data_IF_986046836353
#
_entry.id   IF_986046836353
#
_cell.length_a   1.000
_cell.length_b   1.000
_cell.length_c   1.000
_cell.angle_alpha   90.00
_cell.angle_beta   90.00
_cell.angle_gamma   90.00
#
_symmetry.space_group_name_H-M   'P 1'
#
loop_
_entity.id
_entity.type
_entity.pdbx_description
1 polymer ?
#
# COMPACT_ATOMS: atom_id res chain seq x y z
N UNK A 1 78.83 8.26 -17.73
CA UNK A 1 78.12 7.90 -19.27
C UNK A 1 77.96 5.94 -18.76
N UNK A 2 77.01 5.54 -18.74
CA UNK A 2 76.35 4.23 -18.32
C UNK A 2 75.44 4.25 -17.21
N UNK A 3 73.95 4.22 -17.20
CA UNK A 3 72.94 4.13 -16.11
C UNK A 3 73.07 2.80 -15.93
N UNK A 4 73.07 3.21 -14.17
CA UNK A 4 72.62 1.88 -12.94
C UNK A 4 70.76 1.89 -12.79
N UNK A 5 70.23 0.99 -13.22
CA UNK A 5 68.73 1.08 -13.13
C UNK A 5 68.45 -0.12 -11.41
N UNK A 6 67.46 0.24 -11.01
CA UNK A 6 67.01 -0.39 -9.89
C UNK A 6 66.55 -1.44 -9.56
N UNK A 7 67.25 -2.59 -8.38
CA UNK A 7 66.33 -3.49 -7.88
C UNK A 7 65.50 -3.42 -7.06
N UNK A 8 63.48 -3.33 -7.21
CA UNK A 8 63.36 -3.21 -6.16
C UNK A 8 62.28 -4.74 -5.94
N UNK A 9 62.68 -5.51 -4.54
CA UNK A 9 62.51 -6.80 -3.93
C UNK A 9 61.09 -6.79 -3.92
N UNK A 10 60.15 -8.05 -4.27
CA UNK A 10 58.81 -7.88 -3.32
C UNK A 10 58.80 -8.14 -2.06
N UNK A 11 57.29 -7.75 -2.12
CA UNK A 11 56.42 -7.77 -0.54
C UNK A 11 55.27 -8.46 -1.00
N UNK A 12 54.64 -9.57 -1.56
CA UNK A 12 53.39 -9.54 -1.46
C UNK A 12 52.19 -9.65 0.32
N UNK A 13 51.23 -9.04 0.06
CA UNK A 13 50.40 -8.61 1.15
C UNK A 13 49.12 -9.01 0.48
N UNK A 14 48.64 -10.80 1.15
CA UNK A 14 47.45 -11.17 0.81
C UNK A 14 46.45 -10.35 1.15
N UNK A 15 45.63 -9.14 0.34
CA UNK A 15 44.43 -9.15 0.83
C UNK A 15 43.16 -10.04 1.27
N UNK A 16 42.95 -10.35 1.79
CA UNK A 16 41.94 -10.90 2.51
C UNK A 16 40.61 -10.34 2.17
N UNK A 17 39.76 -10.68 1.04
CA UNK A 17 38.69 -9.59 1.06
C UNK A 17 38.00 -10.69 1.81
N UNK A 18 37.15 -9.26 2.53
CA UNK A 18 35.84 -9.38 3.81
C UNK A 18 35.30 -8.70 2.79
N UNK A 19 34.25 -10.00 2.63
CA UNK A 19 32.91 -9.57 1.65
C UNK A 19 32.19 -8.82 2.68
N UNK A 20 32.11 -7.30 3.01
CA UNK A 20 31.68 -6.18 2.75
C UNK A 20 30.16 -6.61 3.11
N UNK A 21 29.58 -6.88 4.35
CA UNK A 21 27.97 -6.98 4.72
C UNK A 21 27.29 -6.26 3.56
N UNK A 22 26.67 -6.67 2.88
CA UNK A 22 26.08 -5.65 2.09
C UNK A 22 24.50 -5.15 2.34
N UNK A 23 24.67 -4.28 3.57
CA UNK A 23 23.86 -3.65 4.69
C UNK A 23 23.09 -2.29 3.56
N UNK A 24 22.12 -2.18 3.77
CA UNK A 24 20.94 -1.23 3.25
C UNK A 24 20.48 -0.24 4.31
N UNK A 25 20.01 0.75 4.18
CA UNK A 25 19.32 1.24 5.34
C UNK A 25 17.83 1.08 4.97
N UNK A 26 17.23 1.12 5.97
CA UNK A 26 15.67 1.23 5.57
C UNK A 26 14.64 2.41 5.24
N UNK A 27 14.01 2.65 4.57
CA UNK A 27 13.33 3.99 4.23
C UNK A 27 13.13 4.57 5.79
N UNK A 28 12.74 5.88 5.80
CA UNK A 28 12.28 6.59 7.03
C UNK A 28 10.94 5.56 7.66
N UNK A 29 9.73 5.78 6.38
CA UNK A 29 9.02 5.29 6.39
C UNK A 29 8.44 3.77 7.01
N UNK A 30 9.52 2.91 5.96
CA UNK A 30 9.84 1.39 6.78
C UNK A 30 9.98 1.23 8.09
N UNK A 31 10.83 2.38 8.52
CA UNK A 31 11.33 2.04 9.51
C UNK A 31 10.23 2.27 11.11
N UNK A 32 9.06 3.33 10.59
CA UNK A 32 8.12 3.83 11.18
C UNK A 32 7.14 2.29 11.23
N UNK A 33 6.93 1.97 10.17
CA UNK A 33 5.68 0.85 9.80
C UNK A 33 6.85 -0.79 10.66
N UNK A 34 7.73 -0.38 11.15
CA UNK A 34 8.71 -1.68 11.68
C UNK A 34 8.66 -1.07 12.91
N UNK A 35 7.68 -0.65 13.75
CA UNK A 35 8.15 0.13 15.17
C UNK A 35 7.45 -0.44 16.08
N UNK A 36 7.95 -0.38 17.68
CA UNK A 36 7.12 -1.23 18.66
C UNK A 36 5.49 -0.73 18.75
N UNK A 37 5.11 0.47 18.71
CA UNK A 37 4.17 0.66 18.33
C UNK A 37 3.52 0.82 16.87
N UNK A 38 3.98 0.42 16.04
CA UNK A 38 3.08 -0.31 14.47
C UNK A 38 3.94 -0.65 14.00
N UNK A 39 2.93 -1.29 13.39
CA UNK A 39 3.95 -3.29 12.76
C UNK A 39 2.20 -3.20 11.56
N UNK A 40 2.26 -2.68 9.84
CA UNK A 40 1.38 -2.82 9.48
C UNK A 40 1.56 -3.76 8.22
N UNK A 41 1.16 -4.64 7.53
CA UNK A 41 1.36 -5.30 6.78
C UNK A 41 0.25 -5.51 5.28
N UNK A 42 0.38 -5.68 4.51
CA UNK A 42 -0.22 -5.65 3.10
C UNK A 42 -0.77 -7.13 3.06
N UNK A 43 -2.35 -7.49 2.69
CA UNK A 43 -2.51 -8.79 2.38
C UNK A 43 -2.64 -8.43 1.19
N UNK A 44 -2.06 -9.17 0.10
CA UNK A 44 -2.46 -9.01 -1.96
C UNK A 44 -3.23 -10.54 -1.85
N UNK A 45 -4.18 -10.57 -2.30
CA UNK A 45 -5.54 -12.14 -2.84
C UNK A 45 -5.04 -12.01 -4.39
N UNK A 46 -4.72 -13.50 -4.90
CA UNK A 46 -4.89 -13.35 -6.30
C UNK A 46 -5.30 -14.68 -6.55
N UNK A 47 -7.04 -14.56 -7.20
CA UNK A 47 -7.46 -15.70 -7.35
C UNK A 47 -7.90 -16.21 -8.76
N UNK A 48 -7.31 -17.79 -8.42
CA UNK A 48 -7.16 -18.34 -9.97
C UNK A 48 -8.06 -18.82 -10.51
N UNK A 49 -8.51 -18.87 -12.33
CA UNK A 49 -9.47 -19.50 -12.62
C UNK A 49 -9.58 -20.88 -12.78
N UNK A 50 -8.25 -21.60 -12.74
CA UNK A 50 -8.16 -23.36 -12.61
C UNK A 50 -7.12 -23.82 -11.68
N UNK A 51 -8.19 -24.46 -10.84
CA UNK A 51 -7.24 -25.15 -9.44
C UNK A 51 -5.54 -24.99 -9.48
N UNK A 52 -4.91 -24.83 -8.36
CA UNK A 52 -3.61 -24.40 -8.23
C UNK A 52 -3.18 -25.65 -7.35
N UNK A 53 -1.96 -26.35 -8.04
CA UNK A 53 -1.76 -28.22 -7.50
C UNK A 53 -0.60 -27.45 -6.66
N UNK A 54 -0.08 -28.20 -5.89
CA UNK A 54 0.60 -28.53 -4.59
C UNK A 54 2.06 -28.57 -5.39
N UNK A 55 2.74 -27.39 -4.92
CA UNK A 55 4.80 -27.20 -5.42
C UNK A 55 5.09 -27.35 -6.36
N UNK A 56 6.15 -27.11 -6.64
CA UNK A 56 7.56 -27.18 -7.59
C UNK A 56 7.28 -25.60 -8.11
N UNK A 57 6.20 -25.54 -9.24
CA UNK A 57 6.15 -24.40 -10.01
C UNK A 57 6.24 -22.65 -9.23
N UNK A 58 5.71 -23.02 -8.10
CA UNK A 58 5.37 -21.77 -7.32
C UNK A 58 7.39 -21.82 -6.30
N UNK A 59 7.73 -22.60 -6.40
CA UNK A 59 8.84 -22.50 -5.40
C UNK A 59 9.67 -22.11 -6.89
N UNK A 60 9.95 -22.42 -8.05
CA UNK A 60 10.68 -22.14 -9.14
C UNK A 60 10.54 -20.38 -9.57
N UNK A 61 8.74 -20.00 -9.65
CA UNK A 61 8.96 -18.68 -9.71
C UNK A 61 9.41 -18.03 -8.77
N UNK A 62 9.54 -18.26 -6.97
CA UNK A 62 9.79 -17.81 -6.27
C UNK A 62 11.31 -17.30 -5.77
N UNK A 63 11.83 -18.13 -6.40
CA UNK A 63 13.57 -18.71 -6.85
C UNK A 63 13.87 -17.49 -7.70
N UNK A 64 13.60 -18.10 -8.84
CA UNK A 64 13.68 -17.34 -10.08
C UNK A 64 13.45 -16.11 -10.22
N UNK A 65 12.42 -15.93 -10.10
CA UNK A 65 11.05 -14.08 -10.76
C UNK A 65 11.29 -13.48 -9.37
N UNK A 66 10.43 -14.24 -7.66
CA UNK A 66 9.54 -13.24 -6.92
C UNK A 66 11.19 -12.65 -6.05
N UNK A 67 12.20 -13.52 -5.28
CA UNK A 67 13.15 -13.56 -4.70
C UNK A 67 14.20 -12.54 -5.52
N UNK A 68 14.16 -12.29 -6.97
CA UNK A 68 15.32 -11.28 -7.20
C UNK A 68 15.28 -10.54 -7.78
N UNK A 69 13.69 -9.66 -7.47
CA UNK A 69 12.72 -8.67 -7.59
C UNK A 69 13.72 -7.06 -6.92
N UNK A 70 13.74 -8.36 -5.71
CA UNK A 70 14.43 -6.62 -4.72
C UNK A 70 15.16 -7.44 -3.89
N UNK A 71 16.80 -6.98 -3.24
CA UNK A 71 17.39 -7.51 -2.28
C UNK A 71 16.00 -8.02 -1.23
N UNK A 72 15.38 -6.67 -0.53
CA UNK A 72 14.37 -6.81 0.50
C UNK A 72 13.80 -7.95 0.62
N UNK A 73 13.13 -8.59 -0.48
CA UNK A 73 13.09 -10.07 -0.12
C UNK A 73 13.82 -10.98 -0.03
N UNK A 74 15.09 -10.87 0.37
CA UNK A 74 15.77 -11.77 0.93
C UNK A 74 17.00 -11.21 1.85
N UNK A 75 16.15 -10.40 2.83
CA UNK A 75 17.06 -9.60 3.41
C UNK A 75 16.26 -9.90 4.83
N UNK A 76 16.69 -9.56 6.16
CA UNK A 76 15.82 -9.39 7.59
C UNK A 76 16.03 -7.68 7.73
N UNK A 77 14.97 -7.52 8.75
CA UNK A 77 15.29 -6.00 10.00
C UNK A 77 16.12 -6.15 10.66
N UNK A 78 17.44 -5.03 10.97
CA UNK A 78 18.06 -5.38 12.33
C UNK A 78 18.07 -4.00 12.60
N UNK A 79 18.43 -3.83 13.75
CA UNK A 79 18.49 -2.75 14.51
C UNK A 79 19.82 -2.48 14.85
N UNK A 80 20.13 -1.06 15.06
CA UNK A 80 21.72 -0.72 15.35
C UNK A 80 21.54 -0.96 16.99
N UNK A 81 23.02 -0.97 17.74
CA UNK A 81 22.96 -1.27 19.39
C UNK A 81 22.23 0.33 20.09
N UNK A 82 21.81 0.99 19.68
CA UNK A 82 21.30 2.30 20.20
C UNK A 82 19.97 2.20 19.96
N UNK A 83 19.07 1.39 18.67
CA UNK A 83 18.18 0.90 18.55
C UNK A 83 17.40 1.74 17.40
N UNK A 84 18.33 3.07 17.58
CA UNK A 84 17.77 4.09 16.52
C UNK A 84 17.59 3.92 15.13
N UNK A 85 17.72 3.23 14.88
CA UNK A 85 18.03 3.25 13.17
C UNK A 85 17.68 1.48 12.50
N UNK A 86 17.00 1.51 11.64
CA UNK A 86 17.08 -0.38 10.57
C UNK A 86 17.82 -0.31 9.54
N UNK A 87 18.23 -1.16 9.34
CA UNK A 87 18.86 -1.85 7.96
C UNK A 87 18.70 -3.04 7.74
N UNK A 88 18.60 -3.31 6.38
CA UNK A 88 18.03 -4.67 5.97
C UNK A 88 19.65 -5.16 6.21
N UNK A 89 19.77 -6.51 6.22
CA UNK A 89 20.50 -7.57 5.90
C UNK A 89 19.96 -8.59 5.21
N UNK A 90 20.90 -9.21 4.23
CA UNK A 90 20.60 -10.11 3.29
C UNK A 90 21.37 -11.70 4.13
N UNK A 91 19.94 -12.17 3.72
CA UNK A 91 20.16 -13.37 4.55
C UNK A 91 19.46 -14.52 3.31
N UNK A 92 20.38 -16.04 3.47
CA UNK A 92 19.48 -17.01 2.49
C UNK A 92 18.44 -17.03 3.35
N UNK A 93 16.98 -17.50 2.12
CA UNK A 93 15.98 -17.75 2.31
C UNK A 93 15.52 -19.28 1.97
N UNK A 94 15.11 -19.58 3.10
CA UNK A 94 14.20 -21.25 3.14
C UNK A 94 12.89 -20.58 2.36
N UNK A 95 12.76 -21.22 1.81
CA UNK A 95 11.19 -21.27 0.71
C UNK A 95 10.11 -21.94 1.46
N UNK A 96 10.05 -23.02 2.26
CA UNK A 96 9.48 -23.92 3.10
C UNK A 96 8.64 -23.01 4.31
N UNK A 97 9.55 -22.15 5.05
CA UNK A 97 9.21 -21.31 5.96
C UNK A 97 8.48 -20.25 5.73
N UNK A 98 8.76 -20.09 4.65
CA UNK A 98 7.75 -18.53 3.69
C UNK A 98 6.26 -18.93 2.84
N UNK A 99 6.39 -20.28 1.80
CA UNK A 99 5.14 -20.77 1.11
C UNK A 99 4.62 -21.59 2.46
N UNK A 100 3.13 -21.38 2.72
CA UNK A 100 2.27 -22.69 3.41
C UNK A 100 0.86 -23.00 2.89
N UNK A 101 0.49 -24.24 3.13
CA UNK A 101 -0.30 -24.51 2.24
C UNK A 101 -1.64 -25.47 3.17
N UNK A 102 -2.37 -24.85 3.47
CA UNK A 102 -3.40 -24.78 5.17
C UNK A 102 -3.98 -26.22 4.49
N UNK A 103 -4.51 -27.02 5.24
CA UNK A 103 -5.17 -28.57 4.94
C UNK A 103 -6.33 -28.57 5.36
N UNK A 104 -7.64 -28.73 4.25
CA UNK A 104 -8.77 -28.93 5.17
C UNK A 104 -9.04 -29.98 4.62
N UNK A 105 -10.32 -30.84 4.75
CA UNK A 105 -10.94 -31.87 4.71
C UNK A 105 -11.12 -31.91 3.25
N UNK A 106 -11.48 -32.94 2.00
CA UNK A 106 -11.88 -32.65 1.02
C UNK A 106 -13.22 -33.36 0.98
N UNK A 107 -13.39 -32.70 -0.63
CA UNK A 107 -15.31 -33.50 -0.70
C UNK A 107 -16.23 -32.38 -0.09
N UNK A 108 -15.93 -31.02 0.47
CA UNK A 108 -16.81 -30.30 1.17
C UNK A 108 -17.61 -29.44 -0.12
N UNK A 109 -18.70 -28.61 0.50
CA UNK A 109 -19.26 -27.73 -0.31
C UNK A 109 -18.69 -25.82 -0.11
N UNK A 110 -18.33 -25.55 -1.57
CA UNK A 110 -17.84 -24.59 -1.42
C UNK A 110 -18.50 -23.58 -0.67
N UNK A 111 -19.45 -23.73 0.26
CA UNK A 111 -19.92 -22.46 0.96
C UNK A 111 -18.99 -22.90 2.45
N UNK A 112 -18.54 -23.99 2.59
CA UNK A 112 -17.46 -24.67 3.78
C UNK A 112 -16.29 -24.04 3.06
N UNK A 113 -15.85 -24.07 2.08
CA UNK A 113 -14.48 -23.52 1.88
C UNK A 113 -14.38 -21.85 2.07
N UNK A 114 -15.40 -21.37 1.52
CA UNK A 114 -15.76 -19.59 1.87
C UNK A 114 -15.76 -19.51 2.81
N UNK A 115 -15.78 -20.30 4.13
CA UNK A 115 -16.07 -20.26 5.42
C UNK A 115 -14.19 -20.53 6.27
N UNK A 116 -13.67 -21.41 5.56
CA UNK A 116 -12.42 -21.65 5.75
C UNK A 116 -11.63 -20.68 5.34
N UNK A 117 -11.58 -20.49 4.09
CA UNK A 117 -10.73 -19.45 3.54
C UNK A 117 -10.65 -17.69 4.21
N UNK A 118 -12.04 -17.29 4.32
CA UNK A 118 -12.56 -16.03 5.11
C UNK A 118 -12.03 -16.34 6.90
N UNK A 119 -11.98 -17.34 7.64
CA UNK A 119 -11.20 -17.60 8.56
C UNK A 119 -9.75 -17.64 8.47
N UNK A 120 -8.97 -18.00 7.22
CA UNK A 120 -7.68 -18.57 7.11
C UNK A 120 -7.44 -16.44 7.04
N UNK A 121 -8.19 -16.20 6.26
CA UNK A 121 -7.73 -14.51 5.64
C UNK A 121 -8.01 -13.63 6.95
N UNK A 122 -8.75 -13.97 8.19
CA UNK A 122 -8.88 -13.79 9.43
C UNK A 122 -7.61 -13.91 10.55
N UNK A 123 -7.49 -15.16 10.57
CA UNK A 123 -5.92 -15.55 11.12
C UNK A 123 -4.89 -14.76 10.81
N UNK A 124 -4.62 -14.87 9.23
CA UNK A 124 -3.57 -13.80 8.64
C UNK A 124 -3.37 -12.69 8.94
N UNK A 125 -4.74 -11.71 8.59
CA UNK A 125 -4.76 -10.88 9.61
C UNK A 125 -4.26 -10.07 10.50
N UNK A 126 -4.17 -11.33 11.84
CA UNK A 126 -4.00 -11.06 12.69
C UNK A 126 -2.50 -11.45 13.19
N UNK A 127 -2.13 -12.81 12.76
CA UNK A 127 -0.68 -12.80 13.05
C UNK A 127 0.27 -11.83 12.68
N UNK A 128 1.99 -11.79 13.34
CA UNK A 128 2.76 -10.95 12.86
C UNK A 128 3.76 -12.03 12.18
N UNK A 129 4.49 -11.40 10.74
CA UNK A 129 5.39 -11.94 10.49
C UNK A 129 6.49 -11.76 11.18
N UNK A 130 7.03 -13.10 11.20
CA UNK A 130 8.51 -13.14 12.20
C UNK A 130 9.57 -12.45 11.85
N UNK A 131 9.96 -11.52 12.82
CA UNK A 131 11.02 -11.21 12.67
C UNK A 131 12.45 -11.57 12.43
N UNK A 132 12.91 -12.69 12.65
CA UNK A 132 13.72 -13.41 12.34
C UNK A 132 14.03 -13.89 10.66
N UNK A 133 13.41 -13.76 9.72
CA UNK A 133 13.09 -14.20 8.38
C UNK A 133 12.46 -12.96 7.55
N UNK A 134 12.63 -12.90 6.38
CA UNK A 134 12.08 -11.87 5.72
C UNK A 134 10.69 -11.91 5.54
N UNK A 135 10.44 -10.62 5.91
CA UNK A 135 9.25 -9.90 6.19
C UNK A 135 7.75 -10.55 5.37
N UNK A 136 7.47 -11.17 4.10
CA UNK A 136 6.82 -11.84 3.70
C UNK A 136 6.25 -13.08 3.53
N UNK A 137 4.90 -13.76 3.36
CA UNK A 137 4.11 -15.22 3.43
C UNK A 137 3.42 -14.83 2.24
N UNK A 138 3.65 -16.36 1.82
CA UNK A 138 2.70 -16.93 0.48
C UNK A 138 2.21 -17.67 1.60
N UNK A 139 0.63 -17.88 0.94
CA UNK A 139 -0.47 -19.19 1.28
C UNK A 139 -0.82 -19.71 0.13
N UNK A 140 -1.19 -20.83 -0.07
CA UNK A 140 -1.71 -21.45 -1.54
C UNK A 140 -2.79 -21.73 -0.69
N UNK A 141 -4.00 -21.65 -1.17
CA UNK A 141 -5.11 -22.14 -0.66
C UNK A 141 -5.74 -22.68 -1.87
N UNK A 142 -5.49 -23.73 -1.77
CA UNK A 142 -5.88 -25.01 -3.15
C UNK A 142 -7.43 -25.57 -3.40
N UNK A 143 -8.16 -25.30 -2.12
CA UNK A 143 -9.53 -25.67 -1.86
C UNK A 143 -10.45 -24.32 -2.78
N UNK A 144 -11.41 -24.64 -3.68
CA UNK A 144 -12.07 -23.74 -4.68
C UNK A 144 -13.02 -23.50 -3.45
N UNK A 145 -13.33 -21.77 -4.07
CA UNK A 145 -14.34 -21.07 -3.06
C UNK A 145 -15.77 -21.07 -4.22
N UNK A 146 -16.29 -20.30 -3.63
CA UNK A 146 -17.46 -19.33 -4.67
C UNK A 146 -17.14 -18.58 -5.50
N UNK A 147 -15.85 -17.94 -5.41
CA UNK A 147 -15.00 -17.00 -6.10
C UNK A 147 -14.49 -17.32 -7.16
N UNK A 148 -13.12 -18.62 -6.52
CA UNK A 148 -12.10 -18.61 -7.27
C UNK A 148 -11.77 -20.96 -7.19
N UNK A 149 -11.09 -20.76 -8.01
CA UNK A 149 -10.74 -22.32 -8.01
C UNK A 149 -9.53 -22.79 -7.26
N UNK A 150 -8.88 -21.65 -7.09
CA UNK A 150 -7.60 -22.00 -6.05
C UNK A 150 -7.05 -20.22 -5.95
N UNK A 151 -6.25 -19.77 -4.95
CA UNK A 151 -6.00 -19.27 -4.49
C UNK A 151 -4.44 -18.79 -3.77
N UNK A 152 -4.11 -17.37 -4.40
CA UNK A 152 -2.53 -17.28 -3.61
C UNK A 152 -2.83 -15.98 -2.64
N UNK A 153 -1.92 -15.89 -1.67
CA UNK A 153 -2.48 -15.05 -0.47
C UNK A 153 -1.26 -14.43 0.10
N UNK A 154 -0.62 -13.64 -0.30
CA UNK A 154 0.69 -12.94 -0.05
C UNK A 154 0.73 -12.00 1.32
N UNK A 155 1.41 -11.96 1.83
CA UNK A 155 1.60 -10.91 3.03
C UNK A 155 2.50 -10.63 3.13
N UNK A 156 2.63 -9.23 3.37
CA UNK A 156 3.58 -8.34 2.98
C UNK A 156 3.71 -7.40 3.85
N UNK A 157 4.82 -7.12 4.63
CA UNK A 157 5.11 -6.19 5.65
C UNK A 157 5.78 -4.48 5.06
N UNK A 158 4.57 -3.84 5.70
CA UNK A 158 4.76 -2.49 4.74
C UNK A 158 6.34 -1.61 4.77
N UNK A 159 6.99 -1.85 5.69
CA UNK A 159 8.10 -2.01 5.46
C UNK A 159 9.16 -2.16 4.53
N UNK A 160 8.28 -3.28 3.59
CA UNK A 160 9.56 -3.90 2.31
C UNK A 160 9.05 -2.84 1.17
N UNK A 161 8.11 -2.17 0.90
CA UNK A 161 7.31 -0.75 0.30
C UNK A 161 6.11 -0.45 0.47
N UNK A 162 5.75 0.43 -0.26
CA UNK A 162 4.37 1.05 -0.26
C UNK A 162 3.60 -0.29 -1.49
N UNK A 163 2.33 0.18 -1.46
CA UNK A 163 1.27 -0.61 -2.38
C UNK A 163 1.94 -0.28 -3.64
N UNK A 164 2.36 0.83 -4.15
CA UNK A 164 3.07 0.61 -5.54
C UNK A 164 3.90 -0.49 -5.74
N UNK A 165 5.17 0.47 -4.97
CA UNK A 165 6.50 -0.91 -5.22
C UNK A 165 5.99 -2.40 -5.03
N UNK A 166 4.79 -2.56 -3.87
CA UNK A 166 5.05 -4.15 -3.97
C UNK A 166 3.64 -4.77 -4.95
N UNK A 167 2.64 -3.72 -5.16
CA UNK A 167 1.98 -4.43 -7.00
C UNK A 167 3.11 -4.76 -7.84
N UNK A 168 3.75 -3.77 -8.26
CA UNK A 168 4.75 -3.56 -9.26
C UNK A 168 5.88 -4.96 -9.17
N UNK A 169 6.02 -5.40 -7.94
CA UNK A 169 7.01 -6.78 -7.56
C UNK A 169 5.63 -7.54 -8.15
N UNK A 170 4.28 -7.76 -7.64
CA UNK A 170 3.43 -8.77 -8.13
C UNK A 170 3.23 -8.89 -9.39
N UNK A 171 3.38 -7.58 -10.19
CA UNK A 171 3.24 -7.69 -11.57
C UNK A 171 4.37 -7.77 -12.23
N UNK A 172 5.44 -7.85 -11.86
CA UNK A 172 6.92 -8.60 -12.27
C UNK A 172 6.67 -9.62 -12.93
N UNK A 173 5.92 -10.74 -11.68
CA UNK A 173 5.65 -11.65 -11.36
C UNK A 173 4.68 -12.14 -12.56
N UNK A 174 3.88 -11.66 -13.13
CA UNK A 174 2.55 -11.68 -14.16
C UNK A 174 3.01 -12.12 -15.10
N UNK A 175 2.50 -12.47 -16.34
CA UNK A 175 1.96 -12.40 -17.71
C UNK A 175 0.73 -11.84 -18.39
N UNK A 176 0.80 -11.48 -19.55
CA UNK A 176 -0.47 -11.57 -20.22
C UNK A 176 -1.40 -12.78 -20.41
N UNK A 177 -2.06 -13.10 -19.97
CA UNK A 177 -2.82 -14.29 -20.50
C UNK A 177 -2.93 -14.68 -21.83
N UNK A 178 -3.87 -13.45 -22.97
CA UNK A 178 -3.86 -13.51 -24.02
C UNK A 178 -2.28 -13.80 -24.93
N UNK A 179 -0.80 -13.29 -24.59
CA UNK A 179 0.25 -13.56 -24.96
C UNK A 179 1.47 -13.57 -24.08
N UNK A 180 1.89 -14.43 -23.86
CA UNK A 180 2.97 -14.11 -22.61
C UNK A 180 4.17 -13.49 -22.72
N UNK A 181 4.65 -13.20 -24.11
CA UNK A 181 5.64 -12.23 -24.96
C UNK A 181 5.32 -11.42 -24.80
N UNK A 182 4.34 -10.41 -24.51
CA UNK A 182 4.27 -9.10 -24.54
C UNK A 182 4.10 -8.33 -22.63
N UNK A 183 4.40 -7.32 -22.58
CA UNK A 183 4.60 -7.24 -21.66
C UNK A 183 2.99 -6.66 -20.86
N UNK A 184 2.52 -6.12 -19.80
CA UNK A 184 1.90 -5.85 -19.41
C UNK A 184 1.65 -4.60 -19.88
N UNK A 185 0.44 -3.81 -19.95
CA UNK A 185 0.10 -2.41 -20.14
C UNK A 185 -0.82 -1.79 -19.44
N UNK A 186 -0.59 -0.56 -19.13
CA UNK A 186 -1.30 0.12 -18.26
C UNK A 186 -1.67 1.50 -18.41
N UNK A 187 -2.91 1.99 -17.84
CA UNK A 187 -3.90 2.92 -18.01
C UNK A 187 -3.02 4.59 -18.16
N UNK A 188 -2.67 4.60 -19.29
CA UNK A 188 -1.44 6.40 -19.30
C UNK A 188 -2.19 7.15 -18.22
N UNK A 189 -1.61 7.68 -18.00
CA UNK A 189 -1.79 8.79 -16.34
C UNK A 189 -1.96 10.29 -17.23
N UNK A 190 -2.76 10.63 -18.40
CA UNK A 190 -3.02 11.66 -18.89
C UNK A 190 -2.76 12.61 -17.92
N UNK A 191 -2.17 13.87 -17.60
CA UNK A 191 -2.64 14.72 -17.45
C UNK A 191 -3.35 16.03 -18.26
N UNK A 192 -4.56 15.86 -17.67
CA UNK A 192 -5.11 17.13 -18.64
C UNK A 192 -4.56 18.23 -18.56
N UNK A 193 -3.47 18.60 -18.60
CA UNK A 193 -2.58 19.87 -19.00
C UNK A 193 -3.15 20.25 -19.86
N UNK A 194 -4.04 20.96 -19.77
CA UNK A 194 -3.91 21.97 -21.27
C UNK A 194 -3.17 22.97 -20.56
N UNK A 195 -1.67 22.90 -21.26
CA UNK A 195 -0.72 23.87 -21.34
C UNK A 195 -1.67 25.04 -21.69
N UNK A 196 -2.58 25.54 -20.76
CA UNK A 196 -2.17 27.33 -20.84
C UNK A 196 -2.07 28.04 -20.26
N UNK A 197 -0.46 28.50 -20.86
CA UNK A 197 0.61 29.19 -20.05
C UNK A 197 -0.32 31.00 -19.62
N UNK A 198 -1.33 30.50 -18.24
CA UNK A 198 -1.92 31.79 -17.98
C UNK A 198 -0.59 31.75 -16.73
N UNK A 199 -0.22 33.09 -16.82
CA UNK A 199 0.45 33.48 -15.66
C UNK A 199 -0.58 33.37 -14.18
N UNK A 200 0.38 32.63 -13.43
CA UNK A 200 -0.52 32.39 -11.98
C UNK A 200 -0.60 33.81 -11.70
N UNK A 201 -2.03 34.22 -11.77
CA UNK A 201 -2.09 35.54 -11.08
C UNK A 201 -2.32 35.64 -9.77
N UNK A 202 -1.40 36.27 -9.22
CA UNK A 202 -0.94 36.91 -7.74
C UNK A 202 -2.14 36.35 -6.55
N UNK A 203 -3.36 35.89 -6.86
CA UNK A 203 -4.44 35.53 -6.58
C UNK A 203 -4.39 34.40 -6.19
N UNK A 204 -4.31 33.67 -7.12
CA UNK A 204 -4.31 32.39 -7.27
C UNK A 204 -2.47 31.69 -6.37
N UNK A 205 -1.75 32.43 -6.62
CA UNK A 205 -1.35 32.30 -5.45
C UNK A 205 -1.46 32.11 -4.11
N UNK A 206 -1.82 33.63 -3.95
CA UNK A 206 -2.48 33.55 -2.72
C UNK A 206 -3.59 32.33 -1.61
N UNK A 207 -4.27 32.40 -2.58
CA UNK A 207 -5.14 31.27 -2.81
C UNK A 207 -4.37 29.57 -2.61
N UNK A 208 -2.97 29.25 -2.94
CA UNK A 208 -2.39 28.40 -2.81
C UNK A 208 -1.97 28.43 -1.21
N UNK A 209 -1.30 28.97 -1.16
CA UNK A 209 -0.71 29.58 0.37
C UNK A 209 -1.86 29.06 1.49
N UNK A 210 -2.60 29.82 0.78
CA UNK A 210 -3.99 29.86 1.84
C UNK A 210 -4.30 28.63 2.28
N UNK A 211 -4.55 27.83 1.34
CA UNK A 211 -4.57 26.15 1.29
C UNK A 211 -3.85 25.56 1.81
N UNK A 212 -3.03 25.90 1.55
CA UNK A 212 -1.47 24.94 2.39
C UNK A 212 -1.52 25.43 3.41
N UNK A 213 -1.19 26.29 4.16
CA UNK A 213 -1.80 26.74 5.77
C UNK A 213 -2.54 25.82 6.38
N UNK A 214 -4.00 26.50 5.64
CA UNK A 214 -5.04 25.88 6.63
C UNK A 214 -5.16 24.44 6.41
N UNK A 215 -4.50 23.72 5.25
CA UNK A 215 -4.59 22.15 5.33
C UNK A 215 -3.62 21.78 5.90
N UNK A 216 -2.40 22.15 6.16
CA UNK A 216 -1.33 22.18 7.07
C UNK A 216 -1.93 22.11 8.75
N UNK A 217 -1.94 23.11 8.80
CA UNK A 217 -2.76 23.02 10.58
C UNK A 217 -3.99 22.31 10.79
N UNK A 218 -5.26 22.02 9.73
CA UNK A 218 -5.66 21.01 10.14
C UNK A 218 -5.09 19.79 10.38
N UNK A 219 -4.55 19.19 9.28
CA UNK A 219 -3.62 18.11 9.08
C UNK A 219 -2.87 17.88 10.74
N UNK A 220 -2.39 19.04 11.50
CA UNK A 220 -1.77 18.78 12.66
C UNK A 220 -2.81 18.58 13.67
N UNK A 221 -3.70 19.55 13.62
CA UNK A 221 -5.07 19.21 14.62
C UNK A 221 -5.19 17.97 14.42
N UNK A 222 -5.50 17.29 13.78
CA UNK A 222 -6.59 16.29 13.36
C UNK A 222 -5.66 14.99 13.62
N UNK A 223 -4.47 15.03 13.39
CA UNK A 223 -3.38 13.89 13.96
C UNK A 223 -3.13 14.31 15.48
N UNK A 224 -3.22 14.88 15.88
CA UNK A 224 -2.94 15.23 17.56
C UNK A 224 -4.18 15.24 18.37
N UNK A 225 -4.99 16.08 18.37
CA UNK A 225 -6.51 16.17 19.22
C UNK A 225 -7.33 16.08 18.82
N UNK A 226 -8.08 15.62 18.10
CA UNK A 226 -8.98 16.13 17.25
C UNK A 226 -9.70 14.71 16.15
N UNK A 227 -10.12 13.65 17.49
CA UNK A 227 -10.48 12.39 17.20
C UNK A 227 -11.86 12.16 16.39
N UNK A 228 -12.19 11.36 15.46
CA UNK A 228 -13.55 11.48 15.23
C UNK A 228 -14.49 11.34 16.03
N UNK A 229 -15.46 11.04 15.87
CA UNK A 229 -16.79 10.67 16.56
C UNK A 229 -17.00 8.93 16.55
N UNK A 230 -17.07 8.77 17.58
CA UNK A 230 -17.14 6.91 17.71
C UNK A 230 -18.61 7.35 16.67
N UNK A 231 -18.46 6.17 16.04
CA UNK A 231 -19.64 5.36 14.66
C UNK A 231 -19.74 4.01 14.28
N UNK A 232 -19.94 3.71 13.46
CA UNK A 232 -20.58 2.27 13.59
C UNK A 232 -19.11 1.90 12.27
N UNK A 233 -18.24 3.01 11.62
CA UNK A 233 -17.19 3.21 11.29
C UNK A 233 -15.95 2.80 12.18
N UNK A 234 -15.63 3.59 13.09
CA UNK A 234 -15.02 3.99 14.65
C UNK A 234 -15.23 3.36 15.54
N UNK A 235 -14.40 2.24 16.04
CA UNK A 235 -15.33 2.27 17.46
C UNK A 235 -14.49 3.09 18.89
N UNK A 236 -13.37 3.49 18.61
CA UNK A 236 -12.48 3.75 19.68
C UNK A 236 -11.74 3.19 20.91
N UNK A 237 -11.84 2.15 20.44
CA UNK A 237 -11.64 0.82 21.30
C UNK A 237 -10.10 1.00 21.16
N UNK A 238 -9.05 0.75 22.30
CA UNK A 238 -7.73 0.28 22.23
C UNK A 238 -7.40 -1.46 22.12
N UNK A 239 -6.28 -1.17 20.82
CA UNK A 239 -5.91 -2.86 20.29
C UNK A 239 -6.91 -3.33 19.47
N UNK A 240 -7.61 -2.66 18.94
CA UNK A 240 -8.75 -2.84 17.45
C UNK A 240 -7.55 -3.04 16.79
N UNK A 241 -6.55 -2.95 16.17
CA UNK A 241 -5.20 -3.63 15.07
C UNK A 241 -5.45 -5.00 15.58
N UNK A 242 -5.47 -5.61 16.47
CA UNK A 242 -4.94 -7.10 16.77
C UNK A 242 -6.26 -7.39 17.17
N UNK A 243 -7.70 -7.30 16.72
CA UNK A 243 -8.59 -7.74 16.67
C UNK A 243 -8.87 -8.23 15.30
N UNK A 244 -9.82 -9.92 14.98
CA UNK A 244 -10.36 -10.53 14.16
C UNK A 244 -10.30 -9.36 13.02
N UNK A 245 -10.26 -9.97 11.64
CA UNK A 245 -10.66 -9.08 10.67
C UNK A 245 -11.77 -9.66 9.64
N UNK A 246 -12.40 -8.95 9.44
CA UNK A 246 -13.31 -9.42 7.97
C UNK A 246 -12.93 -8.89 6.92
N UNK A 247 -12.91 -9.50 5.76
CA UNK A 247 -12.27 -8.78 4.38
C UNK A 247 -13.43 -8.78 3.35
N UNK A 248 -13.85 -8.47 2.70
CA UNK A 248 -15.10 -8.30 1.56
C UNK A 248 -14.66 -7.05 0.40
N UNK A 249 -15.19 -8.14 -0.84
CA UNK A 249 -14.99 -7.61 -2.47
C UNK A 249 -16.28 -7.09 -3.01
N UNK A 250 -16.09 -5.89 -3.77
CA UNK A 250 -17.36 -5.68 -4.45
C UNK A 250 -16.44 -5.08 -6.15
N UNK A 251 -17.11 -5.18 -6.72
CA UNK A 251 -16.98 -5.44 -8.10
C UNK A 251 -17.47 -4.41 -8.60
N UNK A 252 -17.03 -2.92 -9.69
CA UNK A 252 -17.79 -2.34 -10.28
C UNK A 252 -17.43 -2.21 -11.48
N UNK A 253 -17.99 -1.79 -12.57
CA UNK A 253 -18.13 -1.66 -14.02
C UNK A 253 -17.29 -0.62 -14.26
N UNK A 254 -16.42 -0.59 -14.88
CA UNK A 254 -15.13 0.47 -14.95
C UNK A 254 -15.63 1.39 -15.81
N UNK A 255 -16.17 0.89 -17.09
CA UNK A 255 -17.17 1.55 -17.82
C UNK A 255 -18.09 2.61 -17.23
N UNK A 256 -18.89 1.90 -16.07
CA UNK A 256 -19.83 2.65 -15.59
C UNK A 256 -19.30 3.94 -14.63
N UNK A 257 -18.23 3.47 -14.02
CA UNK A 257 -17.39 4.60 -13.32
C UNK A 257 -16.66 6.00 -14.50
N UNK A 258 -16.20 5.42 -15.73
CA UNK A 258 -16.08 6.32 -16.64
C UNK A 258 -17.06 7.26 -17.24
N UNK A 259 -18.52 6.53 -17.42
CA UNK A 259 -19.37 7.36 -17.92
C UNK A 259 -20.04 8.48 -16.55
N UNK A 260 -19.33 8.25 -14.89
CA UNK A 260 -19.74 9.00 -14.35
C UNK A 260 -18.61 10.31 -14.03
N UNK A 261 -17.50 10.10 -14.24
CA UNK A 261 -16.65 10.84 -14.53
C UNK A 261 -16.47 11.29 -15.88
N UNK A 262 -17.20 11.34 -16.97
CA UNK A 262 -16.97 11.65 -18.48
C UNK A 262 -18.48 12.90 -17.75
N UNK A 263 -19.42 12.82 -17.18
CA UNK A 263 -20.26 14.28 -16.70
C UNK A 263 -19.77 14.55 -15.36
N UNK A 264 -19.52 14.39 -14.48
CA UNK A 264 -18.78 15.16 -13.35
C UNK A 264 -17.66 15.85 -13.73
N UNK A 265 -17.14 15.48 -14.45
CA UNK A 265 -15.30 15.89 -14.89
C UNK A 265 -14.45 15.20 -13.07
N UNK A 266 -13.01 15.09 -13.91
CA UNK A 266 -11.78 14.90 -12.49
C UNK A 266 -11.61 13.35 -13.26
N UNK A 267 -11.37 12.63 -12.30
CA UNK A 267 -10.26 11.58 -12.30
C UNK A 267 -11.16 10.32 -11.70
N UNK A 268 -10.55 9.06 -12.01
CA UNK A 268 -11.36 7.49 -11.90
C UNK A 268 -11.41 7.57 -9.96
N UNK A 269 -10.75 7.98 -9.69
CA UNK A 269 -10.33 7.68 -7.95
C UNK A 269 -11.14 8.63 -7.38
N UNK A 270 -11.13 9.92 -7.94
CA UNK A 270 -12.35 11.02 -7.34
C UNK A 270 -13.65 10.62 -7.42
N UNK A 271 -14.23 9.86 -8.39
CA UNK A 271 -15.86 9.31 -8.53
C UNK A 271 -15.49 8.07 -7.83
N UNK A 272 -14.64 6.95 -7.24
CA UNK A 272 -14.14 6.10 -6.44
C UNK A 272 -14.58 6.01 -4.94
N UNK A 273 -14.24 7.28 -4.81
CA UNK A 273 -13.63 7.83 -3.30
C UNK A 273 -15.39 8.42 -2.88
N UNK A 274 -15.93 9.24 -3.64
CA UNK A 274 -17.34 9.82 -3.81
C UNK A 274 -18.08 8.33 -3.36
N UNK A 275 -18.51 7.30 -4.36
CA UNK A 275 -18.83 6.25 -4.05
C UNK A 275 -18.81 5.47 -2.77
N UNK A 276 -17.34 5.20 -1.73
CA UNK A 276 -17.33 4.88 -0.96
C UNK A 276 -17.86 5.85 0.31
N UNK A 277 -17.83 7.08 0.00
CA UNK A 277 -18.32 8.13 0.84
C UNK A 277 -19.77 7.81 0.77
N UNK A 278 -20.34 8.08 -0.31
CA UNK A 278 -22.14 7.89 -0.48
C UNK A 278 -22.48 5.99 0.70
N UNK A 279 -21.91 5.17 0.47
CA UNK A 279 -21.59 3.75 0.77
C UNK A 279 -21.54 3.61 2.03
N UNK A 280 -20.46 4.49 2.86
CA UNK A 280 -20.15 4.45 3.97
C UNK A 280 -21.59 5.62 4.63
N UNK A 281 -22.04 6.76 4.20
CA UNK A 281 -22.64 7.21 4.83
C UNK A 281 -24.59 5.91 4.92
N UNK A 282 -24.96 5.39 4.09
CA UNK A 282 -26.01 4.36 3.94
C UNK A 282 -25.39 3.48 4.90
N UNK A 283 -24.45 2.75 5.29
CA UNK A 283 -24.09 2.02 6.12
C UNK A 283 -24.08 2.60 7.40
N UNK A 284 -23.82 3.80 7.76
CA UNK A 284 -23.50 4.15 9.08
C UNK A 284 -24.99 4.74 9.31
N UNK A 285 -25.77 5.03 8.93
CA UNK A 285 -27.16 5.35 8.83
C UNK A 285 -28.29 3.74 9.19
N UNK A 286 -28.13 3.02 8.75
CA UNK A 286 -28.76 1.77 8.69
C UNK A 286 -27.99 0.93 9.66
N UNK A 287 -26.77 0.84 10.03
CA UNK A 287 -26.27 0.43 11.70
C UNK A 287 -26.50 1.05 12.64
N UNK A 288 -27.26 2.31 12.42
CA UNK A 288 -27.06 2.96 13.63
C UNK A 288 -27.54 4.58 13.48
N UNK A 289 -29.14 4.72 13.39
CA UNK A 289 -30.02 5.93 13.19
C UNK A 289 -29.42 6.87 13.76
N UNK A 290 -29.39 8.10 13.07
CA UNK A 290 -28.63 9.17 13.41
C UNK A 290 -27.46 9.09 13.20
N UNK A 291 -26.48 8.02 13.19
CA UNK A 291 -25.01 8.16 13.15
C UNK A 291 -24.46 8.96 11.66
N UNK A 292 -25.37 9.21 10.81
CA UNK A 292 -25.20 9.58 9.50
C UNK A 292 -24.53 11.18 9.10
N UNK A 293 -24.47 11.83 10.38
CA UNK A 293 -23.78 13.32 10.74
C UNK A 293 -22.67 13.01 11.93
N UNK A 294 -22.38 12.25 11.83
CA UNK A 294 -20.76 11.70 12.67
C UNK A 294 -19.99 12.42 11.86
N UNK A 295 -19.06 13.40 12.98
CA UNK A 295 -17.96 13.94 12.14
C UNK A 295 -17.14 12.75 11.71
N UNK A 296 -16.24 12.45 10.45
CA UNK A 296 -15.51 11.38 9.97
C UNK A 296 -14.86 11.64 8.96
N UNK A 297 -13.32 11.06 9.20
CA UNK A 297 -12.38 11.84 8.23
C UNK A 297 -11.78 10.61 7.49
N UNK A 298 -11.53 10.43 6.07
CA UNK A 298 -11.06 9.77 5.99
C UNK A 298 -9.76 10.16 5.53
N UNK A 299 -8.46 8.78 5.17
CA UNK A 299 -7.04 9.39 4.89
C UNK A 299 -7.26 8.70 3.53
N UNK A 300 -6.93 9.48 2.54
CA UNK A 300 -6.82 9.49 0.99
C UNK A 300 -5.05 9.47 0.83
N UNK A 301 -5.06 8.11 0.33
CA UNK A 301 -3.21 8.58 0.29
C UNK A 301 -3.31 8.10 -1.26
N UNK A 302 -1.73 9.20 -1.31
CA UNK A 302 -1.77 9.21 -3.23
C UNK A 302 -0.06 8.90 -2.94
N UNK A 303 0.20 8.63 -4.39
CA UNK A 303 1.30 8.05 -4.81
C UNK A 303 2.42 9.35 -4.91
N UNK A 304 3.88 9.56 -4.21
CA UNK A 304 4.25 11.14 -4.42
C UNK A 304 5.03 10.56 -5.59
N UNK A 305 5.57 9.90 -6.34
CA UNK A 305 6.28 10.03 -7.32
C UNK A 305 6.01 10.21 -8.60
N UNK A 306 6.88 11.19 -9.14
CA UNK A 306 6.51 12.22 -9.96
C UNK A 306 6.42 11.41 -11.59
N UNK A 307 5.34 10.46 -11.91
CA UNK A 307 5.35 9.72 -12.80
C UNK A 307 3.75 9.88 -14.16
N UNK A 308 4.35 10.08 -15.12
CA UNK A 308 3.08 9.79 -16.32
C UNK A 308 2.79 8.56 -16.55
N UNK A 309 3.24 7.91 -16.40
CA UNK A 309 2.62 6.51 -16.86
C UNK A 309 3.08 5.72 -15.62
N UNK A 310 2.71 4.40 -15.30
CA UNK A 310 3.72 3.14 -14.99
C UNK A 310 4.91 2.96 -15.01
N UNK A 311 5.52 2.99 -13.78
CA UNK A 311 6.83 2.81 -13.91
C UNK A 311 7.14 1.46 -13.24
N UNK A 312 7.82 0.78 -13.99
CA UNK A 312 8.31 -0.57 -13.55
C UNK A 312 9.30 -0.60 -12.71
N UNK A 313 9.61 -2.17 -12.23
CA UNK A 313 10.50 -2.42 -11.01
C UNK A 313 11.92 -2.48 -11.41
N UNK A 314 12.24 -2.54 -12.74
CA UNK A 314 13.32 -2.54 -13.04
C UNK A 314 13.49 -0.39 -13.46
N UNK A 315 12.49 -0.11 -13.60
CA UNK A 315 13.01 1.50 -13.60
C UNK A 315 12.80 2.13 -11.98
N UNK A 316 12.18 1.39 -11.28
CA UNK A 316 12.36 1.75 -9.51
C UNK A 316 14.03 1.56 -9.11
N UNK A 317 14.84 0.72 -9.81
CA UNK A 317 16.16 0.32 -8.92
C UNK A 317 17.07 1.35 -10.08
N UNK A 318 16.88 1.97 -10.84
CA UNK A 318 18.30 2.72 -11.34
C UNK A 318 18.33 4.05 -10.29
N UNK A 319 19.98 4.13 -10.55
CA UNK A 319 20.89 4.86 -9.66
C UNK A 319 19.72 6.31 -10.42
N UNK A 320 19.19 7.65 -9.22
CA UNK A 320 18.71 8.81 -9.54
C UNK A 320 17.27 8.80 -10.16
N UNK A 321 16.56 7.66 -9.87
CA UNK A 321 15.24 7.77 -10.31
C UNK A 321 14.73 8.78 -9.56
N UNK A 322 13.82 9.26 -10.10
CA UNK A 322 12.68 10.37 -9.47
C UNK A 322 11.64 9.39 -8.58
N UNK A 323 11.69 8.37 -8.44
CA UNK A 323 10.40 7.32 -7.82
C UNK A 323 11.12 5.86 -7.46
N UNK A 324 11.82 5.47 -6.59
CA UNK A 324 12.76 4.60 -6.27
C UNK A 324 11.68 3.45 -5.71
N UNK A 325 11.97 2.46 -5.12
CA UNK A 325 11.67 1.15 -4.88
C UNK A 325 11.57 1.58 -3.15
N UNK A 326 10.45 1.24 -2.52
CA UNK A 326 10.09 1.68 -1.47
C UNK A 326 9.07 2.32 -1.00
N UNK A 327 9.14 3.42 0.01
CA UNK A 327 7.60 4.03 0.52
C UNK A 327 7.79 5.37 -0.23
N UNK A 328 6.73 5.80 -1.28
CA UNK A 328 6.85 7.03 -1.65
C UNK A 328 5.36 6.89 -1.70
N UNK A 329 4.41 7.30 -0.22
CA UNK A 329 3.16 8.22 -0.74
C UNK A 329 2.94 9.25 0.12
N UNK A 330 2.09 10.03 0.43
CA UNK A 330 1.46 10.63 1.43
C UNK A 330 -0.07 10.52 1.46
N UNK A 331 -0.52 11.31 2.36
CA UNK A 331 -2.36 10.91 2.74
C UNK A 331 -2.82 12.49 3.34
N UNK A 332 -4.05 12.50 2.72
CA UNK A 332 -5.00 13.71 2.71
C UNK A 332 -6.32 13.45 3.57
N UNK A 333 -6.17 14.26 4.72
CA UNK A 333 -6.77 14.25 5.44
C UNK A 333 -8.78 14.86 4.42
N UNK A 334 -9.55 13.96 4.36
CA UNK A 334 -11.16 14.41 3.57
C UNK A 334 -12.12 13.95 4.51
N UNK A 335 -12.51 14.79 4.77
CA UNK A 335 -13.95 14.61 5.50
C UNK A 335 -14.59 13.87 4.55
N UNK A 336 -15.49 12.87 5.18
CA UNK A 336 -17.08 12.31 4.57
C UNK A 336 -18.43 13.16 4.82
N UNK A 337 -18.27 13.44 3.50
CA UNK A 337 -19.93 15.06 3.46
C UNK A 337 -20.63 14.40 4.54
N UNK A 338 -21.38 14.78 5.07
CA UNK A 338 -22.63 14.35 6.37
C UNK A 338 -24.06 14.21 5.32
N UNK A 339 -24.73 13.20 6.06
CA UNK A 339 -25.93 13.01 5.43
C UNK A 339 -26.86 13.41 6.13
N UNK A 340 -27.83 14.27 5.67
CA UNK A 340 -29.07 14.66 6.81
C UNK A 340 -30.30 13.41 6.54
N UNK A 341 -30.67 12.80 5.31
CA UNK A 341 -31.59 12.12 5.17
C UNK A 341 -31.09 11.44 3.93
N UNK A 342 -30.93 10.22 4.14
CA UNK A 342 -30.86 8.73 3.30
C UNK A 342 -31.58 8.96 1.86
N UNK A 343 -33.13 9.25 2.01
CA UNK A 343 -33.79 9.33 0.78
C UNK A 343 -33.93 10.22 0.25
N UNK A 344 -33.39 11.51 0.48
CA UNK A 344 -33.15 12.66 -0.20
C UNK A 344 -31.97 12.80 -0.80
N UNK A 345 -31.25 11.92 -0.21
CA UNK A 345 -29.43 12.62 -0.76
C UNK A 345 -29.70 12.22 -1.81
N UNK A 346 -28.52 13.49 -2.70
CA UNK A 346 -28.09 12.65 -4.39
C UNK A 346 -26.85 12.02 -4.02
N UNK A 347 -26.36 11.05 -4.75
CA UNK A 347 -25.20 10.15 -4.70
C UNK A 347 -24.13 10.87 -5.65
N UNK A 348 -25.11 11.55 -6.35
CA UNK A 348 -24.26 12.53 -7.51
C UNK A 348 -23.09 13.92 -6.27
N UNK A 349 -24.10 14.41 -5.43
CA UNK A 349 -23.35 15.30 -4.68
C UNK A 349 -21.98 14.67 -3.98
N UNK A 350 -22.05 13.62 -3.58
CA UNK A 350 -20.91 13.00 -2.54
C UNK A 350 -19.97 12.82 -3.64
N UNK A 351 -19.78 12.54 -4.77
CA UNK A 351 -19.04 12.11 -6.30
C UNK A 351 -18.43 13.80 -6.33
N UNK A 352 -18.96 14.48 -6.77
CA UNK A 352 -18.89 16.10 -6.66
C UNK A 352 -17.98 16.71 -5.50
N UNK A 353 -18.18 16.51 -4.16
CA UNK A 353 -17.80 17.13 -3.13
C UNK A 353 -16.68 16.92 -2.88
N UNK A 354 -16.83 14.82 -2.76
CA UNK A 354 -15.11 14.39 -2.85
C UNK A 354 -14.29 14.81 -3.93
N UNK A 355 -14.22 15.28 -4.73
CA UNK A 355 -13.61 15.50 -6.39
C UNK A 355 -13.42 16.91 -5.61
N UNK A 356 -14.24 17.72 -5.60
CA UNK A 356 -13.82 19.16 -4.97
C UNK A 356 -12.63 19.15 -3.74
N UNK A 357 -13.15 18.70 -2.37
CA UNK A 357 -12.51 18.59 -1.11
C UNK A 357 -10.74 18.04 -2.01
N UNK A 358 -10.74 17.09 -2.70
CA UNK A 358 -9.60 16.04 -3.24
C UNK A 358 -8.57 16.89 -3.78
N UNK A 359 -9.23 17.91 -4.71
CA UNK A 359 -8.77 18.53 -6.25
C UNK A 359 -8.21 19.79 -4.74
N UNK A 360 -8.58 20.64 -4.35
CA UNK A 360 -8.25 21.65 -3.13
C UNK A 360 -7.30 21.21 -2.31
N UNK A 361 -7.69 20.13 -1.83
CA UNK A 361 -6.12 19.19 -1.05
C UNK A 361 -4.94 18.85 -1.91
N UNK A 362 -5.13 18.44 -2.89
CA UNK A 362 -4.13 18.27 -3.96
C UNK A 362 -3.32 19.85 -4.54
N UNK A 363 -3.98 20.80 -4.50
CA UNK A 363 -3.44 22.00 -4.90
C UNK A 363 -2.96 22.62 -3.87
N UNK A 364 -2.62 22.30 -2.55
CA UNK A 364 -1.64 22.56 -1.48
C UNK A 364 -0.67 21.68 -1.47
N UNK A 365 0.52 22.47 -0.81
CA UNK A 365 1.92 21.67 -0.40
C UNK A 365 1.32 21.18 0.58
N UNK A 366 0.76 20.76 1.29
CA UNK A 366 0.84 20.47 2.82
C UNK A 366 1.17 18.91 3.11
N UNK A 367 1.03 18.06 1.88
CA UNK A 367 1.65 17.00 1.63
C UNK A 367 3.12 16.75 1.99
N UNK A 368 3.84 17.80 1.01
CA UNK A 368 4.98 18.03 1.56
C UNK A 368 5.55 18.46 2.31
N UNK A 369 4.93 20.01 3.24
CA UNK A 369 5.13 19.96 4.69
C UNK A 369 4.88 19.04 5.30
N UNK A 370 4.07 18.30 5.80
CA UNK A 370 3.21 17.11 6.45
C UNK A 370 5.25 15.93 6.07
N UNK A 371 5.19 15.56 4.64
CA UNK A 371 6.52 14.66 5.25
C UNK A 371 7.47 15.68 5.73
N UNK A 372 8.00 16.72 5.10
CA UNK A 372 9.44 17.32 5.96
C UNK A 372 9.46 17.65 7.22
N UNK A 373 7.77 17.64 8.33
CA UNK A 373 7.77 17.66 9.55
C UNK A 373 7.96 16.07 10.06
N UNK A 374 7.21 15.14 9.18
CA UNK A 374 8.22 13.46 10.16
C UNK A 374 9.54 13.48 9.79
N UNK A 375 9.60 14.09 8.83
CA UNK A 375 11.36 14.18 8.42
C UNK A 375 12.08 14.60 9.82
N UNK A 376 11.82 16.29 10.34
CA UNK A 376 12.06 16.71 11.56
C UNK A 376 12.12 16.18 12.76
N UNK A 377 10.38 15.32 12.78
CA UNK A 377 10.21 14.87 13.74
C UNK A 377 11.42 13.85 14.25
N UNK A 378 11.63 13.09 13.51
CA UNK A 378 12.33 11.69 13.67
C UNK A 378 13.67 11.94 13.93
N UNK A 379 14.32 13.22 12.75
CA UNK A 379 15.76 13.58 13.23
C UNK A 379 15.92 14.29 14.81
N UNK A 380 14.61 14.93 15.53
CA UNK A 380 14.66 15.72 16.65
C UNK A 380 14.50 14.32 17.94
N UNK A 381 13.56 13.81 17.65
CA UNK A 381 12.27 13.02 18.68
C UNK A 381 12.93 11.72 18.76
N UNK A 382 13.52 11.18 17.71
CA UNK A 382 13.67 9.89 17.04
C UNK A 382 12.67 8.76 16.46
N UNK A 383 12.89 7.62 16.24
CA UNK A 383 11.75 6.85 15.55
C UNK A 383 10.51 6.39 15.97
N UNK A 384 10.43 5.82 17.49
CA UNK A 384 9.30 5.48 18.10
C UNK A 384 8.21 6.92 17.84
N UNK A 385 8.54 8.18 18.19
CA UNK A 385 7.84 9.18 19.01
C UNK A 385 7.21 9.66 17.44
N UNK A 386 8.17 9.21 16.21
CA UNK A 386 7.83 9.61 14.94
C UNK A 386 6.58 8.53 14.39
N UNK A 387 6.76 7.33 14.79
CA UNK A 387 5.76 6.08 14.61
C UNK A 387 4.39 6.21 15.29
N UNK A 388 4.39 6.70 16.60
CA UNK A 388 3.29 6.98 17.75
C UNK A 388 2.39 8.30 17.23
N UNK A 389 3.60 9.44 16.29
CA UNK A 389 2.29 10.54 16.05
C UNK A 389 1.97 9.98 14.62
N UNK A 390 2.27 9.04 13.70
CA UNK A 390 1.87 8.04 12.96
C UNK A 390 0.42 7.29 13.14
N UNK A 391 0.66 6.74 14.40
CA UNK A 391 -0.32 5.69 14.74
C UNK A 391 -1.47 6.78 15.25
N UNK A 392 -1.29 7.82 15.72
CA UNK A 392 -2.13 8.96 16.38
C UNK A 392 -3.02 9.77 15.27
N UNK A 393 -2.55 9.65 13.92
CA UNK A 393 -3.20 10.13 12.68
C UNK A 393 -4.13 9.41 12.35
N UNK A 394 -3.63 7.66 12.36
CA UNK A 394 -4.57 6.84 11.70
C UNK A 394 -5.86 6.61 13.04
N UNK A 395 -5.49 6.40 14.53
CA UNK A 395 -6.06 6.67 15.28
C UNK A 395 -7.49 7.64 15.40
N UNK A 396 -7.23 8.42 14.83
CA UNK A 396 -8.00 9.86 14.55
C UNK A 396 -9.04 9.87 13.77
N UNK A 397 -8.52 8.91 12.94
CA UNK A 397 -9.41 8.67 11.33
C UNK A 397 -10.28 7.87 11.51
N UNK A 398 -10.76 7.84 10.46
CA UNK A 398 -12.41 6.64 10.70
C UNK A 398 -12.19 6.04 9.75
N UNK A 399 -11.58 6.08 8.50
CA UNK A 399 -11.07 5.20 7.53
C UNK A 399 -9.82 5.61 7.07
N UNK A 400 -9.38 4.69 5.82
CA UNK A 400 -7.87 5.04 4.93
C UNK A 400 -8.51 4.50 3.49
N UNK A 401 -8.56 5.08 2.75
CA UNK A 401 -8.67 4.74 1.12
C UNK A 401 -7.44 4.80 0.63
N UNK A 402 -6.93 3.46 -0.48
CA UNK A 402 -6.21 3.56 -1.33
C UNK A 402 -6.45 2.59 -2.54
N UNK A 403 -6.04 3.57 -4.04
CA UNK A 403 -6.28 3.24 -5.20
C UNK A 403 -4.90 3.02 -5.69
N UNK A 404 -4.51 2.01 -6.34
CA UNK A 404 -3.58 1.26 -7.34
C UNK A 404 -4.14 1.51 -8.88
N UNK A 405 -3.81 1.75 -9.56
CA UNK A 405 -4.08 1.08 -11.42
C UNK A 405 -3.51 -0.32 -11.31
N UNK A 406 -4.67 -0.98 -11.98
CA UNK A 406 -4.00 -1.97 -12.52
C UNK A 406 -3.60 -2.13 -14.05
N UNK A 407 -3.42 -3.24 -14.22
CA UNK A 407 -3.36 -3.62 -16.20
C UNK A 407 -4.27 -3.90 -16.44
N UNK A 408 -4.66 -3.78 -17.88
CA UNK A 408 -5.58 -3.65 -18.89
C UNK A 408 -6.47 -4.78 -19.19
N UNK A 409 -5.34 -5.50 -19.22
CA UNK A 409 -5.35 -7.07 -19.71
C UNK A 409 -5.80 -8.12 -18.67
N UNK A 410 -5.82 -9.55 -19.47
CA UNK A 410 -6.22 -10.26 -18.45
C UNK A 410 -4.62 -10.87 -18.20
N UNK A 411 -4.45 -11.24 -16.65
CA UNK A 411 -3.38 -11.64 -16.21
C UNK A 411 -2.92 -13.21 -16.44
N UNK A 412 -1.84 -14.10 -15.98
CA UNK A 412 -1.78 -15.09 -16.04
C UNK A 412 0.04 -15.50 -14.93
N UNK A 413 -0.32 -16.28 -14.34
CA UNK A 413 0.39 -16.54 -13.21
C UNK A 413 1.19 -17.98 -13.64
N UNK A 414 2.27 -17.97 -14.07
CA UNK A 414 2.78 -19.48 -14.41
C UNK A 414 1.92 -20.25 -15.16
N UNK A 415 0.85 -19.50 -16.25
CA UNK A 415 0.08 -20.37 -17.01
C UNK A 415 -1.35 -20.55 -16.12
N UNK A 416 -1.68 -19.86 -15.50
CA UNK A 416 -2.77 -20.40 -14.42
C UNK A 416 -3.63 -18.26 -14.55
N UNK A 417 -4.20 -18.31 -15.54
CA UNK A 417 -5.54 -17.29 -15.91
C UNK A 417 -5.51 -16.35 -14.22
N UNK A 418 -5.46 -15.25 -14.25
CA UNK A 418 -5.78 -14.72 -13.15
C UNK A 418 -7.37 -14.13 -12.97
N UNK A 419 -8.00 -14.64 -12.27
CA UNK A 419 -9.76 -14.09 -12.32
C UNK A 419 -9.58 -12.99 -11.09
N UNK A 420 -9.14 -12.41 -10.17
CA UNK A 420 -9.26 -11.82 -9.81
C UNK A 420 -7.99 -11.07 -8.68
N UNK A 421 -7.82 -10.04 -8.71
CA UNK A 421 -6.77 -9.23 -7.73
C UNK A 421 -7.28 -8.39 -6.61
N UNK A 422 -6.88 -8.32 -5.55
CA UNK A 422 -7.20 -7.50 -4.24
C UNK A 422 -6.17 -7.41 -3.31
N UNK A 423 -5.97 -5.95 -2.72
CA UNK A 423 -5.39 -6.42 -1.49
C UNK A 423 -5.76 -5.39 -0.49
N UNK A 424 -5.49 -5.51 0.86
CA UNK A 424 -5.99 -4.17 1.57
C UNK A 424 -4.57 -4.23 2.97
N UNK A 425 -4.73 -3.37 3.41
CA UNK A 425 -3.39 -2.94 4.56
C UNK A 425 -4.64 -3.58 6.32
N UNK A 426 -3.41 -4.17 6.75
CA UNK A 426 -4.16 -4.94 7.82
C UNK A 426 -3.39 -4.49 9.26
N UNK A 427 -3.83 -4.46 10.47
CA UNK A 427 -2.76 -3.52 11.60
C UNK A 427 -3.32 -2.72 12.09
N UNK A 428 -4.20 -1.55 11.18
CA UNK A 428 -4.20 -0.22 11.03
C UNK A 428 -4.90 0.28 12.23
N UNK A 429 -4.24 1.33 12.99
CA UNK A 429 -5.47 1.45 14.42
C UNK A 429 -6.93 2.38 14.48
N UNK A 430 -7.54 1.69 12.93
CA UNK A 430 -8.45 2.91 12.61
C UNK A 430 -10.45 2.36 13.37
N UNK A 431 -9.93 0.42 12.58
CA UNK A 431 -11.01 0.51 11.92
C UNK A 431 -11.03 -1.25 13.12
N UNK A 432 -12.82 -1.26 13.95
CA UNK A 432 -13.49 -2.36 14.10
C UNK A 432 -14.66 -2.08 14.66
N UNK A 433 -15.74 -2.54 14.64
CA UNK A 433 -16.79 -2.48 15.08
C UNK A 433 -16.87 -3.77 16.13
#
# INVERSE_FOLDING_TARGET
MGSIQEERSSSSVVHSHHEEEEIQPATPTGQYFNSSVMSLSIVAVLESEIPIDDSLITMTLLNDVFLPINPRFSSIVVRDENGGNQYWKKVTVKLEDHVKVPVYPDGLSLESYDKYFDEYLTKLGMERLPESRPLWEISIFKYPTSKAAGTLIFKLHHALGDGYSLMGALFTCLKRADNPSLPLTFPSLRPDYNNNNKKKSVLGLLSVFKNTVTDFAWSLIKSNVLEDHVSPIRSANPGVEFRPISISTVTFSLDQIKQIKAKLGGTVNEVIVGIIFYGTRLYMDAASKGSGNARTTSLVLLNTREITSYQTVEEMAKPDTKGPWGNNFGFLHVSIPGMVDVETADPLEFVFEAKKMIMKKKSSLAVYLTGRFLELMRSLRGLEVTASYIRGTLWNTSMTITSLMGPIEQMSLANHPVKGLYFMVVNAPQVKT
#
